data_IF_048995574908
#
_entry.id   IF_048995574908
#
_cell.length_a   1.000
_cell.length_b   1.000
_cell.length_c   1.000
_cell.angle_alpha   90.00
_cell.angle_beta   90.00
_cell.angle_gamma   90.00
#
_symmetry.space_group_name_H-M   'P 1'
#
loop_
_entity.id
_entity.type
_entity.pdbx_description
1 polymer ?
#
# COMPACT_ATOMS: atom_id res chain seq x y z
N UNK A 1 52.42 43.81 -18.66
CA UNK A 1 51.24 44.15 -17.58
C UNK A 1 50.13 42.95 -17.78
N UNK A 2 49.43 42.25 -16.26
CA UNK A 2 48.78 40.63 -16.39
C UNK A 2 47.50 41.22 -16.80
N UNK A 3 47.07 40.50 -17.76
CA UNK A 3 45.77 40.06 -18.31
C UNK A 3 44.37 39.22 -17.29
N UNK A 4 43.58 39.84 -16.59
CA UNK A 4 42.58 39.14 -15.26
C UNK A 4 41.93 38.54 -16.01
N UNK A 5 41.77 37.21 -15.70
CA UNK A 5 40.64 36.53 -16.26
C UNK A 5 39.59 36.65 -15.56
N UNK A 6 38.44 36.57 -15.89
CA UNK A 6 37.12 36.34 -15.19
C UNK A 6 37.09 34.69 -14.60
N UNK A 7 36.98 34.77 -12.87
CA UNK A 7 36.63 33.33 -12.38
C UNK A 7 35.25 33.43 -12.85
N UNK A 8 34.52 32.46 -13.68
CA UNK A 8 33.34 31.60 -13.72
C UNK A 8 33.00 31.12 -12.43
N UNK A 9 32.41 31.30 -11.32
CA UNK A 9 31.64 30.47 -10.70
C UNK A 9 30.55 29.50 -10.90
N UNK A 10 30.73 28.42 -11.11
CA UNK A 10 29.21 27.40 -11.65
C UNK A 10 28.82 26.83 -10.20
N UNK A 11 27.56 27.38 -10.47
CA UNK A 11 26.87 26.61 -8.87
C UNK A 11 26.14 25.82 -9.68
N UNK A 12 26.65 24.95 -9.01
CA UNK A 12 25.85 23.33 -9.59
C UNK A 12 24.77 22.98 -8.69
N UNK A 13 23.59 23.40 -9.49
CA UNK A 13 22.37 23.02 -8.70
C UNK A 13 22.62 21.06 -8.80
N UNK A 14 22.73 20.66 -7.39
CA UNK A 14 22.76 19.37 -6.98
C UNK A 14 21.33 18.92 -7.30
N UNK A 15 20.29 18.96 -8.59
CA UNK A 15 19.31 18.08 -8.20
C UNK A 15 19.05 16.58 -7.94
N UNK A 16 18.88 16.90 -6.47
CA UNK A 16 18.59 14.84 -6.00
C UNK A 16 17.33 14.78 -6.66
N UNK A 17 18.03 13.57 -7.34
CA UNK A 17 16.59 13.05 -7.76
C UNK A 17 16.12 11.69 -6.53
N UNK A 18 15.48 12.05 -5.78
CA UNK A 18 15.08 11.78 -4.80
C UNK A 18 14.09 10.47 -5.70
N UNK A 19 14.99 9.21 -5.63
CA UNK A 19 13.77 7.56 -5.79
C UNK A 19 13.15 7.94 -4.80
N UNK A 20 11.56 7.75 -6.08
CA UNK A 20 10.17 7.62 -4.94
C UNK A 20 10.62 6.21 -4.75
N UNK A 21 10.21 5.71 -3.58
CA UNK A 21 9.91 4.25 -3.02
C UNK A 21 8.64 4.16 -3.33
N UNK A 22 8.53 3.34 -3.82
CA UNK A 22 7.55 2.33 -4.53
C UNK A 22 7.26 1.35 -3.07
N UNK A 23 5.99 2.09 -2.68
CA UNK A 23 4.73 1.04 -1.54
C UNK A 23 4.20 0.27 -2.40
N UNK A 24 3.54 -0.83 -1.77
CA UNK A 24 2.37 -1.52 -2.18
C UNK A 24 1.26 -2.04 -1.45
N UNK A 25 -0.10 -1.79 -1.23
CA UNK A 25 -1.01 -1.86 -0.29
C UNK A 25 -1.59 -2.72 -0.91
N UNK A 26 -1.78 -3.65 0.18
CA UNK A 26 -2.80 -5.01 -0.16
C UNK A 26 -3.76 -5.80 1.14
N UNK A 27 -4.33 -6.36 0.85
CA UNK A 27 -4.77 -6.96 1.91
C UNK A 27 -4.82 -8.85 2.46
N UNK A 28 -5.07 -8.89 3.81
CA UNK A 28 -4.50 -10.09 4.44
C UNK A 28 -5.53 -10.48 5.41
N UNK A 29 -6.69 -11.57 5.10
CA UNK A 29 -6.75 -12.33 3.22
C UNK A 29 -7.02 -11.12 2.41
N UNK A 30 -6.38 -11.57 1.14
CA UNK A 30 -7.10 -10.96 -0.46
C UNK A 30 -8.25 -11.60 -0.71
N UNK A 31 -8.63 -12.70 0.06
CA UNK A 31 -9.91 -13.78 0.09
C UNK A 31 -10.34 -13.99 0.94
N UNK A 32 -11.61 -14.57 1.60
CA UNK A 32 -12.17 -15.28 2.55
C UNK A 32 -13.20 -16.39 2.30
N UNK A 33 -13.19 -17.44 2.28
CA UNK A 33 -14.85 -17.91 2.73
C UNK A 33 -15.02 -17.16 3.56
N UNK A 34 -16.67 -16.80 3.54
CA UNK A 34 -17.98 -16.62 4.45
C UNK A 34 -18.97 -17.67 4.68
N UNK A 35 -19.71 -17.58 6.29
CA UNK A 35 -21.06 -18.00 6.53
C UNK A 35 -21.68 -16.75 6.85
N UNK A 36 -22.96 -16.86 6.47
CA UNK A 36 -24.27 -15.92 6.69
C UNK A 36 -24.13 -15.92 8.40
N UNK A 37 -24.58 -14.83 9.01
CA UNK A 37 -24.03 -14.12 10.30
C UNK A 37 -23.26 -14.07 10.95
N UNK A 38 -21.59 -14.93 10.14
CA UNK A 38 -20.00 -14.43 10.38
C UNK A 38 -19.81 -12.99 10.54
N UNK A 39 -19.04 -12.42 11.50
CA UNK A 39 -18.13 -11.48 11.80
C UNK A 39 -16.78 -11.89 10.64
N UNK A 40 -16.20 -11.17 10.16
CA UNK A 40 -15.11 -11.47 9.70
C UNK A 40 -14.06 -10.34 9.53
N UNK A 41 -12.32 -10.52 9.44
CA UNK A 41 -11.55 -9.43 9.81
C UNK A 41 -10.96 -9.53 8.38
N UNK A 42 -10.19 -8.56 7.55
CA UNK A 42 -9.11 -8.30 6.67
C UNK A 42 -8.80 -7.32 6.79
N UNK A 43 -7.21 -7.23 6.73
CA UNK A 43 -6.30 -6.34 7.46
C UNK A 43 -5.68 -5.57 6.31
N UNK A 44 -5.52 -4.21 6.35
CA UNK A 44 -5.14 -3.47 4.88
C UNK A 44 -3.76 -3.03 5.75
N UNK A 45 -2.37 -3.58 4.29
CA UNK A 45 -1.35 -3.84 4.59
C UNK A 45 -0.87 -2.74 3.69
N UNK A 46 0.71 -2.09 4.29
CA UNK A 46 1.66 -1.58 3.61
C UNK A 46 2.80 -2.27 3.38
N UNK A 47 3.58 -1.88 2.38
CA UNK A 47 4.98 -2.74 2.16
C UNK A 47 6.06 -2.02 1.20
N UNK A 48 7.47 -2.14 1.21
CA UNK A 48 8.18 -1.49 0.20
C UNK A 48 8.76 -0.51 0.62
N UNK A 49 8.61 -0.16 2.07
CA UNK A 49 9.38 0.82 2.91
C UNK A 49 10.80 0.48 3.55
N UNK A 50 11.30 1.83 3.75
CA UNK A 50 12.84 1.36 4.83
C UNK A 50 12.33 0.96 5.83
N UNK A 51 13.27 -0.05 6.52
CA UNK A 51 12.94 -0.26 7.64
C UNK A 51 13.34 0.39 8.93
N UNK A 52 12.84 0.88 9.59
CA UNK A 52 13.04 2.41 10.64
C UNK A 52 13.11 3.62 9.90
N UNK A 53 13.08 4.08 8.52
CA UNK A 53 14.01 4.54 7.86
C UNK A 53 12.77 5.44 7.29
N UNK A 54 13.49 6.82 6.21
CA UNK A 54 12.82 7.54 5.19
C UNK A 54 13.03 6.77 4.24
N UNK A 55 11.63 6.85 3.23
CA UNK A 55 10.34 7.83 3.37
C UNK A 55 9.73 6.77 4.80
N UNK A 56 8.83 7.17 5.34
CA UNK A 56 7.35 6.76 6.36
C UNK A 56 6.43 7.15 6.05
N UNK A 57 5.47 6.59 6.46
CA UNK A 57 4.07 6.85 6.07
C UNK A 57 3.25 7.91 7.38
N UNK A 58 2.92 9.14 6.96
CA UNK A 58 2.66 10.03 7.55
C UNK A 58 0.93 10.27 7.20
N UNK A 59 0.35 10.31 6.46
CA UNK A 59 -1.38 9.94 6.78
C UNK A 59 -1.71 8.76 5.20
N UNK A 60 -2.78 8.27 5.25
CA UNK A 60 -3.43 7.69 3.95
C UNK A 60 -4.88 8.12 4.29
N UNK A 61 -5.70 8.21 3.34
CA UNK A 61 -6.68 8.34 2.92
C UNK A 61 -7.42 7.07 1.97
N UNK A 62 -8.26 5.97 1.97
CA UNK A 62 -7.91 4.63 1.54
C UNK A 62 -9.67 4.60 1.29
N UNK A 63 -9.96 4.09 -0.03
CA UNK A 63 -11.74 3.55 -0.19
C UNK A 63 -11.33 1.67 -0.44
N UNK A 64 -12.02 1.27 0.29
CA UNK A 64 -12.67 -0.24 -0.53
C UNK A 64 -13.86 -0.56 -0.90
N UNK A 65 -13.86 -0.94 -1.75
CA UNK A 65 -15.15 -1.89 -2.56
C UNK A 65 -15.26 -3.26 -2.27
N UNK A 66 -16.38 -3.33 -1.85
CA UNK A 66 -16.95 -5.29 -1.36
C UNK A 66 -17.93 -5.57 -2.38
N UNK A 67 -18.60 -6.55 -2.11
CA UNK A 67 -20.10 -7.18 -2.45
C UNK A 67 -20.66 -7.26 -1.39
N UNK A 68 -22.04 -6.06 -1.45
CA UNK A 68 -23.02 -5.35 -0.91
C UNK A 68 -23.86 -6.54 -0.43
N UNK A 69 -23.81 -7.17 -1.16
CA UNK A 69 -25.04 -8.18 -1.15
C UNK A 69 -24.44 -9.60 -0.14
N UNK A 70 -23.24 -9.61 -0.33
CA UNK A 70 -22.19 -10.46 0.67
C UNK A 70 -22.29 -10.08 2.12
N UNK A 71 -21.46 -8.94 2.20
CA UNK A 71 -21.04 -8.03 3.42
C UNK A 71 -21.57 -6.69 3.57
N UNK A 72 -21.76 -6.88 5.14
CA UNK A 72 -22.12 -5.43 5.45
C UNK A 72 -20.54 -5.00 6.52
N UNK A 73 -19.85 -3.62 6.15
CA UNK A 73 -18.92 -3.62 7.46
C UNK A 73 -19.61 -2.45 7.93
N UNK A 74 -18.58 -2.97 9.65
CA UNK A 74 -18.67 -2.50 11.12
C UNK A 74 -17.97 -1.97 11.73
N UNK A 75 -16.37 -2.31 11.04
CA UNK A 75 -15.88 -1.64 11.83
C UNK A 75 -14.31 -1.57 11.53
N UNK A 76 -13.41 0.13 11.47
CA UNK A 76 -12.28 0.18 11.15
C UNK A 76 -11.62 -0.27 12.63
N UNK A 77 -10.43 -0.65 12.74
CA UNK A 77 -9.28 -0.46 13.62
C UNK A 77 -8.22 -0.26 13.22
N UNK A 78 -7.68 0.98 13.50
CA UNK A 78 -6.42 1.73 13.24
C UNK A 78 -5.14 0.93 13.75
N UNK A 79 -4.37 0.98 13.16
CA UNK A 79 -3.03 0.50 13.81
C UNK A 79 -2.21 1.57 14.44
N UNK A 80 -1.23 1.18 15.40
CA UNK A 80 -0.50 2.27 15.84
C UNK A 80 1.11 2.79 15.54
N UNK A 81 1.08 2.79 14.62
CA UNK A 81 2.08 2.89 14.12
C UNK A 81 1.96 4.73 13.05
N UNK A 82 1.32 5.11 13.23
CA UNK A 82 1.12 6.67 12.94
C UNK A 82 0.47 6.93 14.44
N UNK A 83 1.05 6.29 15.36
CA UNK A 83 0.41 6.83 16.81
C UNK A 83 -1.20 6.49 17.41
N UNK A 84 -0.81 7.41 18.63
CA UNK A 84 -2.28 6.36 19.64
C UNK A 84 -3.11 7.53 19.48
N UNK A 85 -4.43 7.51 19.07
CA UNK A 85 -5.83 8.21 18.45
C UNK A 85 -6.09 8.63 20.47
N UNK A 86 -5.99 7.75 21.09
CA UNK A 86 -6.61 8.16 22.44
C UNK A 86 -5.34 8.90 23.44
N UNK A 87 -4.39 8.89 23.29
CA UNK A 87 -3.43 10.15 23.27
C UNK A 87 -3.12 11.17 22.20
N UNK A 88 -3.55 12.18 21.72
CA UNK A 88 -3.45 13.12 20.50
C UNK A 88 -2.28 12.68 19.53
N UNK A 89 -2.14 11.60 18.87
CA UNK A 89 -0.91 11.62 17.98
C UNK A 89 -1.60 11.01 16.36
N UNK A 90 -3.09 10.91 16.71
CA UNK A 90 -3.29 10.38 15.51
C UNK A 90 -4.75 11.01 15.42
N UNK A 91 -5.19 11.25 14.16
CA UNK A 91 -6.56 11.46 14.13
C UNK A 91 -6.93 10.69 13.16
N UNK A 92 -8.09 9.68 13.44
CA UNK A 92 -9.13 8.92 12.45
C UNK A 92 -9.82 8.83 11.96
N UNK A 93 -10.38 8.50 11.02
CA UNK A 93 -11.94 8.65 10.62
C UNK A 93 -12.15 7.34 9.40
N UNK A 94 -13.71 6.95 9.55
CA UNK A 94 -13.87 6.17 8.81
C UNK A 94 -15.90 6.57 8.33
N UNK A 95 -15.93 5.91 7.41
CA UNK A 95 -17.14 6.46 7.24
C UNK A 95 -17.80 5.13 5.74
N UNK A 96 -18.98 4.57 6.58
CA UNK A 96 -19.46 3.45 6.41
C UNK A 96 -20.52 3.74 4.83
N UNK A 97 -20.57 3.13 3.92
CA UNK A 97 -21.64 2.95 2.78
C UNK A 97 -21.82 2.02 2.23
N UNK A 98 -23.12 1.76 1.84
CA UNK A 98 -23.48 0.18 0.98
C UNK A 98 -22.79 -0.20 0.36
N UNK A 99 -21.75 0.18 -0.65
CA UNK A 99 -20.95 -0.39 -1.37
C UNK A 99 -19.62 -0.21 -1.51
N UNK A 100 -19.32 0.33 -0.74
CA UNK A 100 -17.92 1.48 -0.02
C UNK A 100 -17.41 1.51 1.30
N UNK A 101 -16.44 1.29 1.60
CA UNK A 101 -15.72 1.85 2.88
C UNK A 101 -14.57 2.68 2.91
N UNK A 102 -14.42 3.88 3.24
CA UNK A 102 -13.90 4.88 3.65
C UNK A 102 -13.03 5.20 4.55
N UNK A 103 -11.80 5.21 4.71
CA UNK A 103 -10.73 5.62 5.85
C UNK A 103 -9.52 6.24 6.07
N UNK A 104 -9.71 7.15 6.97
CA UNK A 104 -8.33 7.75 6.37
C UNK A 104 -7.69 7.70 8.41
N UNK A 105 -6.47 8.43 7.97
CA UNK A 105 -5.16 8.41 9.35
C UNK A 105 -4.34 9.32 9.30
N UNK A 106 -4.19 10.35 10.32
CA UNK A 106 -3.33 11.58 9.49
C UNK A 106 -2.59 11.49 11.12
N UNK A 107 -1.24 11.32 10.90
CA UNK A 107 -0.06 11.26 12.23
C UNK A 107 0.46 12.67 12.44
N UNK A 108 0.41 12.62 13.97
CA UNK A 108 0.81 14.19 14.91
C UNK A 108 2.10 13.77 15.36
N UNK A 109 3.05 12.64 14.77
CA UNK A 109 3.91 12.18 15.14
C UNK A 109 4.83 13.35 14.24
N UNK A 110 6.14 13.19 14.79
CA UNK A 110 7.22 13.94 14.20
C UNK A 110 7.50 13.23 12.84
N UNK A 111 8.34 13.99 11.81
CA UNK A 111 8.77 12.91 10.53
C UNK A 111 9.61 11.94 11.46
N UNK A 112 10.93 12.27 12.49
CA UNK A 112 11.69 11.27 12.70
C UNK A 112 11.20 10.40 13.73
N UNK A 113 9.82 10.58 14.20
CA UNK A 113 9.12 9.80 15.43
C UNK A 113 8.91 8.67 14.38
N UNK A 114 8.42 9.19 12.91
CA UNK A 114 7.65 8.05 12.60
C UNK A 114 8.24 7.11 12.06
N UNK A 115 9.69 7.59 11.30
CA UNK A 115 10.80 6.74 10.52
C UNK A 115 11.68 6.25 11.26
N UNK A 116 11.89 6.49 13.05
CA UNK A 116 11.95 5.17 14.02
C UNK A 116 10.73 4.51 14.37
N UNK A 117 10.13 4.88 14.18
CA UNK A 117 9.05 3.47 14.86
C UNK A 117 8.34 2.69 13.48
N UNK A 118 8.14 3.26 12.47
CA UNK A 118 7.66 1.93 10.85
C UNK A 118 8.66 1.30 10.48
N UNK A 119 8.17 0.10 10.61
CA UNK A 119 9.26 -0.85 9.98
C UNK A 119 9.04 -0.87 8.40
N UNK A 120 9.61 -1.92 7.65
CA UNK A 120 9.01 -1.77 5.89
C UNK A 120 8.11 -2.03 5.64
N UNK A 121 7.60 -3.13 6.44
CA UNK A 121 5.71 -3.74 6.07
C UNK A 121 4.83 -3.23 7.33
N UNK A 122 3.98 -3.26 7.82
CA UNK A 122 2.89 -3.27 8.87
C UNK A 122 1.58 -2.74 8.29
N UNK A 123 0.74 -3.56 8.99
CA UNK A 123 -0.96 -3.01 8.98
C UNK A 123 -0.82 -1.49 9.19
N UNK A 124 -1.76 -1.05 8.46
CA UNK A 124 -2.48 0.45 8.07
C UNK A 124 -3.77 -0.04 9.21
N UNK A 125 -4.68 -0.67 9.02
CA UNK A 125 -6.21 -0.95 9.57
C UNK A 125 -6.36 -2.71 9.20
N UNK A 126 -7.54 -2.87 10.51
CA UNK A 126 -7.98 -4.18 10.34
C UNK A 126 -9.59 -3.86 10.05
N UNK A 127 -10.12 -4.06 9.21
CA UNK A 127 -11.28 -4.16 8.28
C UNK A 127 -12.36 -4.66 8.69
N UNK A 128 -13.91 -4.79 9.50
CA UNK A 128 -14.33 -6.05 9.96
C UNK A 128 -15.63 -5.82 9.24
N UNK A 129 -16.40 -6.93 8.68
CA UNK A 129 -17.41 -6.71 8.40
C UNK A 129 -18.26 -8.08 8.76
N UNK A 130 -19.63 -7.94 8.76
CA UNK A 130 -20.71 -8.93 9.04
C UNK A 130 -20.94 -9.57 7.67
N UNK A 131 -20.83 -11.00 7.60
CA UNK A 131 -21.30 -11.79 6.22
C UNK A 131 -22.97 -11.85 6.40
N UNK A 132 -23.48 -11.22 4.92
CA UNK A 132 -24.86 -11.30 5.55
C UNK A 132 -25.40 -12.60 4.55
N UNK A 133 -24.44 -13.47 3.88
CA UNK A 133 -24.83 -14.53 2.99
C UNK A 133 -23.43 -15.10 2.75
N UNK A 134 -23.88 -16.67 3.09
CA UNK A 134 -22.24 -17.68 2.41
C UNK A 134 -22.18 -17.47 1.32
N UNK A 135 -20.48 -17.11 1.18
CA UNK A 135 -19.83 -17.29 0.09
C UNK A 135 -18.23 -16.96 0.18
N UNK A 136 -17.91 -16.31 -1.08
CA UNK A 136 -16.30 -15.48 -0.67
C UNK A 136 -16.22 -14.45 -1.00
N UNK A 137 -15.85 -13.86 -0.21
CA UNK A 137 -15.41 -12.35 -0.12
C UNK A 137 -13.83 -12.04 -1.02
N UNK A 138 -13.88 -11.44 -1.58
CA UNK A 138 -12.98 -10.43 -2.09
C UNK A 138 -12.66 -8.98 -1.99
N UNK A 139 -12.08 -8.26 -1.90
CA UNK A 139 -11.42 -6.66 -1.64
C UNK A 139 -11.00 -6.28 -2.41
N UNK A 140 -11.34 -5.13 -2.56
CA UNK A 140 -10.32 -4.14 -4.22
C UNK A 140 -9.99 -2.46 -3.27
N UNK A 141 -9.10 -2.07 -3.67
CA UNK A 141 -8.90 -0.80 -3.46
C UNK A 141 -9.96 0.09 -4.62
N UNK A 142 -10.55 0.73 -4.62
CA UNK A 142 -11.38 1.60 -5.74
C UNK A 142 -10.30 3.01 -5.57
N UNK A 143 -10.10 3.33 -4.80
CA UNK A 143 -9.03 4.85 -4.56
C UNK A 143 -8.17 4.73 -3.68
N UNK A 144 -7.52 5.86 -3.92
CA UNK A 144 -6.50 5.86 -2.10
C UNK A 144 -5.58 6.94 -2.17
N UNK A 145 -4.85 7.36 -1.45
CA UNK A 145 -3.68 7.88 -1.41
C UNK A 145 -2.90 7.78 0.32
N UNK A 146 -1.56 7.57 0.06
CA UNK A 146 -0.38 7.57 1.03
C UNK A 146 0.07 8.65 0.93
N UNK A 147 0.34 9.39 2.32
CA UNK A 147 1.77 10.72 1.65
C UNK A 147 2.41 10.23 3.19
N UNK A 148 3.43 11.05 2.95
CA UNK A 148 4.74 10.45 3.92
C UNK A 148 4.27 11.91 4.85
N UNK A 149 5.21 12.08 5.73
CA UNK A 149 5.14 12.94 7.05
C UNK A 149 4.96 14.32 6.68
N UNK A 150 5.91 14.75 5.58
CA UNK A 150 5.91 16.32 4.95
C UNK A 150 4.59 16.34 3.76
N UNK A 151 3.49 15.35 3.69
CA UNK A 151 2.45 15.84 2.62
C UNK A 151 2.80 15.39 1.19
N UNK A 152 3.43 14.74 1.14
CA UNK A 152 4.50 14.08 -0.64
C UNK A 152 3.74 13.01 -0.76
N UNK A 153 3.07 12.53 -1.87
CA UNK A 153 2.53 11.66 -1.84
C UNK A 153 3.40 10.68 -1.69
N UNK A 154 3.20 9.22 -1.53
CA UNK A 154 4.21 7.76 -1.62
C UNK A 154 3.12 7.07 -2.92
N UNK A 155 3.97 6.59 -3.91
CA UNK A 155 4.27 6.10 -4.79
C UNK A 155 3.61 4.43 -4.56
N UNK A 156 2.50 4.45 -4.54
CA UNK A 156 1.36 3.39 -4.41
C UNK A 156 1.66 2.75 -5.42
N UNK A 157 2.02 1.54 -5.78
CA UNK A 157 2.50 0.31 -6.62
C UNK A 157 1.16 -0.40 -6.38
N UNK A 158 -0.04 -0.86 -7.75
CA UNK A 158 -0.87 -1.64 -7.23
C UNK A 158 0.23 -3.00 -7.58
N UNK A 159 -0.41 -4.09 -6.39
CA UNK A 159 0.10 -5.51 -6.67
C UNK A 159 -0.19 -6.28 -8.33
N UNK A 160 1.12 -6.08 -8.90
CA UNK A 160 0.68 -6.94 -10.00
C UNK A 160 -0.29 -7.96 -9.97
N UNK A 161 -0.81 -8.32 -10.68
CA UNK A 161 -1.17 -9.85 -10.98
C UNK A 161 -0.27 -10.63 -11.55
N UNK A 162 1.30 -10.63 -10.73
CA UNK A 162 2.11 -11.25 -11.31
C UNK A 162 2.18 -12.85 -11.22
N UNK A 163 1.47 -13.37 -10.13
CA UNK A 163 1.40 -14.62 -10.22
C UNK A 163 0.19 -15.52 -11.67
N UNK A 164 0.04 -14.60 -11.86
CA UNK A 164 -1.11 -14.20 -13.74
C UNK A 164 0.02 -14.56 -14.42
N UNK A 165 1.06 -13.75 -14.21
CA UNK A 165 2.26 -13.41 -15.51
C UNK A 165 3.44 -14.91 -15.39
N UNK A 166 3.48 -15.10 -13.83
CA UNK A 166 4.85 -16.39 -13.73
C UNK A 166 3.63 -16.96 -14.34
N UNK A 167 2.78 -17.67 -13.65
CA UNK A 167 1.72 -18.59 -14.66
C UNK A 167 1.69 -18.99 -16.18
N UNK A 168 1.87 -17.86 -16.69
CA UNK A 168 1.79 -17.65 -18.36
C UNK A 168 3.13 -18.35 -18.77
N UNK A 169 4.34 -17.69 -18.18
CA UNK A 169 5.68 -18.34 -18.43
C UNK A 169 6.17 -19.24 -18.25
N UNK A 170 5.04 -20.53 -17.76
CA UNK A 170 5.68 -21.59 -18.12
C UNK A 170 4.68 -22.66 -18.17
N UNK A 171 3.87 -22.05 -19.31
CA UNK A 171 3.14 -22.58 -20.01
C UNK A 171 3.76 -22.65 -21.91
N UNK A 172 4.57 -21.98 -21.74
CA UNK A 172 5.43 -21.13 -23.03
C UNK A 172 6.42 -22.27 -23.32
N UNK A 173 7.22 -22.92 -22.36
CA UNK A 173 8.16 -23.82 -22.14
C UNK A 173 8.36 -25.45 -23.08
N UNK A 174 7.72 -26.05 -23.21
CA UNK A 174 7.24 -27.40 -23.32
C UNK A 174 7.87 -27.23 -25.09
N UNK A 175 8.02 -25.87 -25.78
CA UNK A 175 7.83 -26.07 -27.29
C UNK A 175 9.21 -25.94 -28.34
N UNK A 176 9.86 -25.32 -27.53
CA UNK A 176 11.48 -25.09 -27.83
C UNK A 176 12.19 -26.52 -27.77
N UNK A 177 11.53 -27.35 -27.19
CA UNK A 177 12.62 -28.51 -26.96
C UNK A 177 12.32 -29.53 -28.10
N UNK A 178 11.75 -29.54 -29.27
CA UNK A 178 11.80 -31.11 -29.97
C UNK A 178 11.89 -29.75 -31.18
N UNK A 179 13.24 -30.16 -32.07
CA UNK A 179 13.59 -29.62 -33.01
C UNK A 179 14.87 -29.71 -33.67
N UNK A 180 15.81 -30.55 -32.77
CA UNK A 180 17.04 -31.09 -33.54
C UNK A 180 17.05 -32.75 -33.87
N UNK A 181 16.27 -33.13 -34.29
CA UNK A 181 16.65 -34.40 -34.61
C UNK A 181 17.15 -34.66 -36.28
N UNK A 182 18.24 -34.00 -37.31
CA UNK A 182 17.49 -34.24 -38.76
C UNK A 182 18.54 -35.16 -38.97
N UNK A 183 18.25 -35.72 -39.84
CA UNK A 183 18.51 -37.25 -40.21
C UNK A 183 19.55 -37.34 -41.41
N UNK A 184 20.82 -37.84 -41.51
CA UNK A 184 21.28 -38.77 -42.60
C UNK A 184 22.49 -38.75 -42.19
#
# INVERSE_FOLDING_TARGET
MRGLRPLMIAFAVLSGTAFADSVSLSFSPFSQNVTAGQTISVQVQISGLGNFAVPSVGSFDLFVSFDPTLLSPTTVTFGSLLGDPNIPQAITASQFSATELEFAEVSLLTPGELAALQPGTFVLSTLSFTALTSGTATFKFSAGVVDDPFGQKLVVVPEPGTLFLVASGFLGLPWFRRGSRFCR
#
